data_IF_971715397501
#
_entry.id   IF_971715397501
#
_cell.length_a   1.000
_cell.length_b   1.000
_cell.length_c   1.000
_cell.angle_alpha   90.00
_cell.angle_beta   90.00
_cell.angle_gamma   90.00
#
_symmetry.space_group_name_H-M   'P 1'
#
loop_
_entity.id
_entity.type
_entity.pdbx_description
1 polymer ?
#
# COMPACT_ATOMS: atom_id res chain seq x y z
N UNK A 1 -2.32 10.21 -2.24
CA UNK A 1 -1.09 10.03 -1.60
C UNK A 1 -0.50 8.87 -0.63
N UNK A 2 -1.32 8.32 0.01
CA UNK A 2 -1.22 7.50 1.07
C UNK A 2 -0.50 6.46 0.44
N UNK A 3 -1.13 5.84 -0.80
CA UNK A 3 -0.94 4.36 -1.36
C UNK A 3 0.57 4.27 -1.69
N UNK A 4 1.05 5.48 -2.74
CA UNK A 4 2.29 6.00 -2.80
C UNK A 4 3.43 5.87 -2.00
N UNK A 5 3.05 6.44 -0.73
CA UNK A 5 3.93 6.77 0.40
C UNK A 5 3.68 5.08 0.82
N UNK A 6 3.38 4.31 1.40
CA UNK A 6 3.26 2.81 1.48
C UNK A 6 3.81 2.03 0.72
N UNK A 7 3.80 2.50 -0.78
CA UNK A 7 4.71 1.38 -1.79
C UNK A 7 6.32 1.72 -1.30
N UNK A 8 6.41 3.22 -1.83
CA UNK A 8 8.12 3.67 -1.23
C UNK A 8 8.68 3.17 0.16
N UNK A 9 7.65 2.95 1.11
CA UNK A 9 8.18 3.44 2.72
C UNK A 9 8.73 1.60 2.50
N UNK A 10 7.45 0.51 1.85
CA UNK A 10 7.76 -0.69 1.95
C UNK A 10 9.13 -1.25 1.01
N UNK A 11 9.56 -0.46 -0.26
CA UNK A 11 10.57 -0.88 -0.76
C UNK A 11 11.96 -0.58 -0.17
N UNK A 12 11.58 0.66 0.32
CA UNK A 12 12.99 1.33 0.91
C UNK A 12 13.19 0.34 2.07
N UNK A 13 12.66 -0.33 2.89
CA UNK A 13 13.01 -1.02 4.03
C UNK A 13 13.37 -2.31 3.89
N UNK A 14 12.52 -2.93 2.57
CA UNK A 14 13.26 -4.13 1.85
C UNK A 14 14.52 -4.56 1.44
N UNK A 15 14.69 -3.23 0.82
CA UNK A 15 16.26 -3.06 0.13
C UNK A 15 17.21 -2.70 1.28
N UNK A 16 16.67 -2.23 2.48
CA UNK A 16 17.82 -1.66 3.60
C UNK A 16 18.40 -2.93 3.68
N UNK A 17 17.26 -3.57 4.28
CA UNK A 17 17.35 -5.57 5.10
C UNK A 17 18.17 -6.18 4.03
N UNK A 18 17.71 -6.22 2.70
CA UNK A 18 18.83 -6.88 1.54
C UNK A 18 19.63 -6.66 1.46
N UNK A 19 20.76 -5.08 1.26
CA UNK A 19 21.77 -4.87 1.63
C UNK A 19 22.43 -5.21 2.84
N UNK A 20 22.32 -5.44 4.09
CA UNK A 20 22.57 -5.62 5.56
C UNK A 20 22.83 -7.11 5.15
N UNK A 21 22.23 -7.88 4.33
CA UNK A 21 21.97 -9.79 4.36
C UNK A 21 23.26 -9.73 3.20
N UNK A 22 23.45 -9.29 2.64
CA UNK A 22 24.22 -9.18 1.40
C UNK A 22 23.33 -9.98 0.22
N UNK A 23 22.19 -10.06 0.11
CA UNK A 23 21.01 -10.56 -1.00
C UNK A 23 20.95 -9.59 -2.00
N UNK A 24 21.15 -9.61 -3.40
CA UNK A 24 20.62 -9.18 -4.43
C UNK A 24 19.22 -9.44 -4.65
N UNK A 25 18.61 -8.43 -4.75
CA UNK A 25 16.56 -8.30 -5.00
C UNK A 25 16.45 -7.10 -5.87
N UNK A 26 15.87 -8.01 -6.65
CA UNK A 26 15.47 -7.41 -8.00
C UNK A 26 13.78 -7.45 -8.10
N UNK A 27 12.98 -6.64 -8.33
CA UNK A 27 11.58 -6.78 -8.15
C UNK A 27 10.86 -5.68 -7.95
N UNK A 28 9.11 -5.74 -8.00
CA UNK A 28 8.05 -4.58 -7.95
C UNK A 28 7.44 -4.47 -6.84
N UNK A 29 7.28 -3.39 -5.94
CA UNK A 29 6.53 -3.46 -5.04
C UNK A 29 5.28 -3.39 -5.81
N UNK A 30 4.21 -3.30 -5.31
CA UNK A 30 2.60 -2.73 -5.65
C UNK A 30 1.58 -2.96 -4.64
N UNK A 31 0.78 -1.54 -4.99
CA UNK A 31 -0.25 -1.22 -3.84
C UNK A 31 -1.57 -1.37 -4.54
N UNK A 32 -2.52 -2.22 -4.25
CA UNK A 32 -3.80 -1.90 -4.23
C UNK A 32 -4.77 -1.30 -2.85
N UNK A 33 -5.76 -0.62 -3.40
CA UNK A 33 -6.78 -0.19 -1.86
C UNK A 33 -8.08 -0.06 -2.44
N UNK A 34 -8.86 -0.68 -1.39
CA UNK A 34 -10.56 -0.60 -2.04
C UNK A 34 -11.05 0.50 -1.31
N UNK A 35 -11.81 1.34 -2.02
CA UNK A 35 -12.68 2.44 -1.21
C UNK A 35 -14.36 2.48 -1.76
N UNK A 36 -14.95 3.03 -0.87
CA UNK A 36 -16.41 3.45 -1.24
C UNK A 36 -16.54 4.76 -0.68
N UNK A 37 -16.64 5.09 -1.90
CA UNK A 37 -16.61 6.70 -2.34
C UNK A 37 -18.44 7.49 -1.72
N UNK A 38 -19.24 6.56 -1.62
CA UNK A 38 -20.45 6.59 -0.77
C UNK A 38 -20.56 7.07 0.75
N UNK A 39 -19.62 6.59 1.50
CA UNK A 39 -19.06 6.99 2.25
C UNK A 39 -18.42 8.50 2.90
N UNK A 40 -17.52 8.64 1.84
CA UNK A 40 -16.59 9.67 2.09
C UNK A 40 -17.58 10.56 1.32
N UNK A 41 -18.54 10.90 0.50
CA UNK A 41 -18.83 11.95 -0.10
C UNK A 41 -20.32 11.61 0.68
N UNK A 42 -20.86 11.17 1.80
CA UNK A 42 -21.98 11.46 2.48
C UNK A 42 -23.13 10.56 1.57
N UNK A 43 -22.98 10.12 0.76
CA UNK A 43 -24.37 9.95 0.10
C UNK A 43 -25.22 8.48 0.82
N UNK A 44 -23.95 7.65 1.76
CA UNK A 44 -24.88 6.37 2.41
C UNK A 44 -23.95 6.46 3.72
N UNK A 45 -24.65 6.90 4.49
CA UNK A 45 -24.34 7.01 6.23
C UNK A 45 -23.82 5.27 7.02
N UNK A 46 -24.32 4.79 5.97
CA UNK A 46 -23.65 2.70 6.65
C UNK A 46 -22.45 2.68 5.98
N UNK A 47 -21.86 3.40 4.67
CA UNK A 47 -20.40 2.91 4.01
C UNK A 47 -19.81 3.75 4.73
N UNK A 48 -18.43 2.49 4.86
CA UNK A 48 -17.46 2.89 5.85
C UNK A 48 -16.83 3.90 4.76
N UNK A 49 -16.19 5.40 5.51
CA UNK A 49 -15.37 5.90 5.19
C UNK A 49 -13.62 5.40 5.01
N UNK A 50 -13.18 5.93 4.24
CA UNK A 50 -11.87 5.58 3.68
C UNK A 50 -11.70 4.17 3.40
N UNK A 51 -10.17 3.71 3.14
CA UNK A 51 -9.94 2.77 2.48
C UNK A 51 -10.44 1.27 3.13
N UNK A 52 -11.28 0.53 2.97
CA UNK A 52 -11.85 -0.93 3.57
C UNK A 52 -10.23 -1.70 3.33
N UNK A 53 -9.83 -1.73 2.50
CA UNK A 53 -8.82 -2.87 2.38
C UNK A 53 -7.48 -2.18 1.56
N UNK A 54 -6.30 -2.74 2.65
CA UNK A 54 -4.67 -2.09 0.92
C UNK A 54 -4.43 -3.58 1.88
N UNK A 55 -3.74 -3.78 -0.19
CA UNK A 55 -3.34 -5.21 -0.71
C UNK A 55 -1.55 -4.56 -0.79
N UNK A 56 -1.10 -5.21 -0.19
CA UNK A 56 1.14 -4.66 -0.88
C UNK A 56 1.35 -5.96 -1.14
N UNK A 57 1.91 -6.31 -2.56
CA UNK A 57 1.83 -7.35 -3.12
C UNK A 57 3.72 -6.92 -3.39
N UNK A 58 4.76 -7.88 -3.53
CA UNK A 58 6.09 -7.98 -3.84
C UNK A 58 6.38 -8.87 -4.95
N UNK A 59 6.42 -8.34 -6.24
CA UNK A 59 7.02 -9.46 -7.61
C UNK A 59 8.32 -9.49 -7.66
#
# INVERSE_FOLDING_TARGET
MLLLALVACAGVTLRSVAVIRGIDVTGVVRTEGDMDFRGTLGVDRAAPVGFRSIRLMFD
#
